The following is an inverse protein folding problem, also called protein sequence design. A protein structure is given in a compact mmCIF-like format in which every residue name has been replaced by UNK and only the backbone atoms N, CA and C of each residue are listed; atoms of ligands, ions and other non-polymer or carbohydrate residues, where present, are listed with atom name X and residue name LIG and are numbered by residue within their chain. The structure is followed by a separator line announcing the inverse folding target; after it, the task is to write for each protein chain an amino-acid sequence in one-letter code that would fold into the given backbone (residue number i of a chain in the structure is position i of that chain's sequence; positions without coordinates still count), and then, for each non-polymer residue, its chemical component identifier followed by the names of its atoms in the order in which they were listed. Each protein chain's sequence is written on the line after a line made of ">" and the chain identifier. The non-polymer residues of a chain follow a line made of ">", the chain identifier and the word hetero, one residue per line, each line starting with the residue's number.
data_IF_404343906179
#
_entry.id   IF_404343906179
#
_cell.length_a   1.000
_cell.length_b   1.000
_cell.length_c   1.000
_cell.angle_alpha   90.00
_cell.angle_beta   90.00
_cell.angle_gamma   90.00
#
_symmetry.space_group_name_H-M   'P 1'
#
loop_
_entity.id
_entity.type
_entity.pdbx_description
1 polymer ?
#
# COMPACT_ATOMS: atom_id res chain seq x y z
N UNK A 1 -2.38 0.97 -5.25
CA UNK A 1 -1.50 1.86 -6.24
C UNK A 1 -0.26 0.52 -6.64
N UNK A 2 0.39 0.69 -7.77
CA UNK A 2 0.89 -0.77 -8.30
C UNK A 2 2.51 -0.69 -7.31
N UNK A 3 2.38 -1.44 -6.55
CA UNK A 3 3.92 -1.75 -5.66
C UNK A 3 4.79 -2.74 -6.39
N UNK A 4 5.57 -2.36 -5.17
CA UNK A 4 6.98 -3.61 -5.22
C UNK A 4 6.89 -4.70 -5.16
N UNK A 5 7.37 -5.98 -6.26
CA UNK A 5 6.82 -7.27 -6.20
C UNK A 5 7.95 -7.92 -4.87
N UNK A 6 8.78 -7.21 -4.26
CA UNK A 6 9.63 -7.69 -3.31
C UNK A 6 9.07 -8.52 -2.35
N UNK A 7 7.89 -8.28 -1.54
CA UNK A 7 6.84 -8.57 -0.85
C UNK A 7 6.69 -10.44 -1.52
N UNK A 8 5.65 -10.09 -2.22
CA UNK A 8 5.01 -11.40 -3.12
C UNK A 8 6.21 -12.46 -3.40
N UNK A 9 7.41 -12.04 -3.41
CA UNK A 9 8.55 -12.82 -3.58
C UNK A 9 8.78 -13.84 -2.19
N UNK A 10 9.28 -12.83 -1.36
CA UNK A 10 9.43 -13.39 -0.04
C UNK A 10 8.27 -14.36 0.44
N UNK A 11 7.17 -13.69 0.15
CA UNK A 11 5.90 -14.78 1.15
C UNK A 11 5.86 -15.94 0.00
N UNK A 12 6.03 -15.52 -1.33
CA UNK A 12 6.15 -16.55 -2.14
C UNK A 12 6.61 -17.93 -1.69
N UNK A 13 8.26 -17.73 -1.85
CA UNK A 13 9.45 -17.90 -1.29
C UNK A 13 9.52 -18.91 0.44
N UNK A 14 8.92 -18.40 1.02
CA UNK A 14 8.89 -18.77 2.26
C UNK A 14 7.62 -19.32 2.38
N UNK A 15 6.74 -19.36 1.87
CA UNK A 15 6.03 -19.58 2.24
C UNK A 15 4.81 -19.82 3.83
N UNK A 16 5.09 -17.91 3.75
CA UNK A 16 4.60 -17.19 4.94
C UNK A 16 3.42 -16.83 5.09
N UNK A 17 2.73 -16.66 6.34
CA UNK A 17 1.06 -15.67 5.77
C UNK A 17 1.50 -14.22 5.93
N UNK A 18 0.74 -13.51 4.86
CA UNK A 18 0.69 -12.80 4.69
C UNK A 18 -0.29 -11.80 5.64
N UNK A 19 -0.71 -10.95 6.22
CA UNK A 19 -1.54 -10.34 7.13
C UNK A 19 -1.53 -8.81 6.54
N UNK A 20 -2.79 -8.56 6.01
CA UNK A 20 -2.88 -7.81 5.27
C UNK A 20 -3.30 -6.48 6.34
N UNK A 21 -2.52 -5.15 6.27
CA UNK A 21 -2.97 -4.33 7.50
C UNK A 21 -3.02 -2.94 6.83
N UNK A 22 -4.48 -2.40 6.82
CA UNK A 22 -5.01 -0.99 7.11
C UNK A 22 -4.81 -0.05 7.67
N UNK A 23 -4.24 1.00 7.59
CA UNK A 23 -3.85 2.16 8.64
C UNK A 23 -4.54 3.41 8.44
N UNK A 24 -4.95 4.22 8.64
CA UNK A 24 -5.77 5.95 8.46
C UNK A 24 -5.78 6.83 9.41
N UNK A 25 -5.16 7.99 9.53
CA UNK A 25 -5.57 8.69 10.04
C UNK A 25 -3.56 9.35 10.89
N UNK A 26 -2.61 8.45 10.81
CA UNK A 26 -1.32 8.74 10.70
C UNK A 26 -0.66 9.84 9.50
N UNK A 27 -1.42 10.23 8.99
CA UNK A 27 -0.89 11.04 7.39
C UNK A 27 -1.54 12.30 8.02
N UNK A 28 -2.96 12.58 8.85
CA UNK A 28 -3.35 13.76 9.50
C UNK A 28 -2.08 14.33 10.55
N UNK A 29 -1.66 13.41 11.47
CA UNK A 29 -0.83 13.62 12.69
C UNK A 29 0.62 14.51 12.37
N UNK A 30 1.18 13.80 11.28
CA UNK A 30 2.30 13.83 10.24
C UNK A 30 2.44 13.72 8.88
N UNK A 31 2.01 15.01 8.53
CA UNK A 31 2.04 14.92 6.70
C UNK A 31 3.36 14.20 5.88
N UNK A 32 3.14 13.91 5.65
CA UNK A 32 4.60 13.82 4.36
C UNK A 32 5.16 15.01 4.22
N UNK A 33 6.68 15.09 4.18
CA UNK A 33 7.24 15.96 4.05
C UNK A 33 7.35 17.26 4.95
N UNK A 34 6.49 17.22 6.03
CA UNK A 34 6.27 17.81 7.09
C UNK A 34 6.67 18.28 8.28
N UNK A 35 7.29 19.25 8.86
CA UNK A 35 8.03 19.30 10.13
C UNK A 35 7.27 19.46 11.28
N UNK A 36 6.05 19.90 10.95
CA UNK A 36 4.68 20.08 12.14
C UNK A 36 3.76 19.16 12.39
N UNK A 37 4.14 18.45 13.47
CA UNK A 37 3.46 17.71 13.81
C UNK A 37 1.83 17.94 14.70
N UNK A 38 0.47 17.67 14.05
CA UNK A 38 -0.74 18.44 14.68
C UNK A 38 -0.82 17.63 15.94
N UNK A 39 -0.35 17.93 16.89
CA UNK A 39 -1.15 17.37 18.77
C UNK A 39 -2.43 17.78 18.68
N UNK A 40 -3.04 18.70 18.01
CA UNK A 40 -4.08 19.47 19.30
C UNK A 40 -4.76 19.82 17.74
N UNK A 41 -6.26 19.42 17.99
CA UNK A 41 -7.32 18.15 18.31
C UNK A 41 -6.68 17.12 18.29
N UNK A 42 -6.57 15.83 18.63
CA UNK A 42 -6.10 14.66 18.85
C UNK A 42 -6.60 13.98 17.41
N UNK A 43 -5.99 13.68 16.88
CA UNK A 43 -6.19 13.03 15.52
C UNK A 43 -6.45 11.29 16.30
N UNK A 44 -7.78 10.70 15.74
CA UNK A 44 -8.11 8.89 15.65
C UNK A 44 -6.95 8.69 14.73
N UNK A 45 -6.39 7.69 15.20
CA UNK A 45 -5.59 6.71 14.31
C UNK A 45 -6.50 5.37 14.23
N UNK A 46 -6.80 4.89 13.17
CA UNK A 46 -7.58 3.62 12.98
C UNK A 46 -6.72 2.83 12.41
N UNK A 47 -6.93 1.52 12.39
CA UNK A 47 -6.07 0.77 12.38
C UNK A 47 -7.03 -0.95 12.11
N UNK A 48 -7.17 -1.55 10.87
CA UNK A 48 -7.61 -2.80 10.64
C UNK A 48 -6.72 -3.75 9.75
N UNK A 49 -7.00 -5.15 10.56
CA UNK A 49 -5.91 -6.21 9.93
C UNK A 49 -6.92 -7.11 9.52
N UNK A 50 -6.61 -7.78 8.77
CA UNK A 50 -7.61 -8.36 7.75
C UNK A 50 -6.93 -9.80 7.87
N UNK A 51 -7.70 -11.29 7.62
CA UNK A 51 -7.30 -12.17 7.34
C UNK A 51 -5.67 -12.79 6.94
N UNK A 52 -5.13 -13.85 7.20
CA UNK A 52 -4.20 -14.45 6.19
C UNK A 52 -4.57 -14.50 4.98
N UNK A 53 -3.67 -13.53 4.06
CA UNK A 53 -4.22 -14.47 2.20
C UNK A 53 -3.60 -15.65 1.96
N UNK A 54 -4.19 -16.18 0.98
CA UNK A 54 -3.97 -17.01 0.50
C UNK A 54 -3.23 -17.22 -0.82
N UNK A 55 -1.87 -17.23 -0.61
CA UNK A 55 -0.78 -17.29 -1.62
C UNK A 55 -0.74 -18.64 -2.72
N UNK A 56 -0.98 -20.03 -1.99
CA UNK A 56 -1.15 -20.97 -2.32
C UNK A 56 -0.67 -21.11 -4.43
N UNK A 57 -2.70 -20.42 -4.76
CA UNK A 57 -1.95 -20.39 -6.81
C UNK A 57 -0.58 -19.75 -6.89
N UNK A 58 0.21 -19.14 -6.55
CA UNK A 58 1.67 -18.48 -7.01
C UNK A 58 2.23 -19.29 -6.32
N UNK A 59 2.78 -20.36 -5.57
CA UNK A 59 3.38 -21.34 -5.28
C UNK A 59 4.37 -21.78 -5.77
N UNK A 60 6.02 -21.76 -5.86
CA UNK A 60 6.82 -21.79 -6.93
C UNK A 60 6.76 -21.07 -8.36
N UNK A 61 6.46 -19.62 -8.00
CA UNK A 61 6.49 -19.37 -9.04
C UNK A 61 7.11 -17.53 -8.61
N UNK A 62 7.92 -17.80 -7.86
CA UNK A 62 8.78 -17.32 -7.29
C UNK A 62 10.17 -16.14 -8.20
N UNK A 63 10.15 -16.96 -9.49
CA UNK A 63 11.00 -16.16 -10.34
C UNK A 63 10.44 -15.64 -11.15
N UNK A 64 8.98 -15.90 -11.10
CA UNK A 64 8.10 -15.35 -12.80
C UNK A 64 7.63 -13.98 -12.46
N UNK A 65 7.79 -12.88 -13.28
CA UNK A 65 8.27 -11.92 -12.93
C UNK A 65 6.63 -11.04 -13.20
N UNK A 66 5.97 -12.29 -13.79
CA UNK A 66 3.89 -11.74 -14.27
C UNK A 66 3.25 -12.55 -13.12
N UNK A 67 3.98 -13.66 -12.47
CA UNK A 67 3.33 -14.55 -11.23
C UNK A 67 3.59 -13.16 -9.91
N UNK A 68 5.02 -12.70 -9.71
CA UNK A 68 5.00 -11.79 -8.71
C UNK A 68 3.97 -10.39 -8.74
N UNK A 69 3.91 -9.74 -9.93
CA UNK A 69 2.94 -8.76 -10.06
C UNK A 69 1.74 -9.13 -10.16
N UNK A 70 1.33 -9.59 -10.19
CA UNK A 70 -0.39 -10.45 -9.81
C UNK A 70 -0.28 -11.31 -8.72
N UNK A 71 0.11 -11.61 -7.98
CA UNK A 71 0.29 -12.12 -6.50
C UNK A 71 0.64 -10.60 -5.88
N UNK A 72 1.40 -9.61 -5.93
CA UNK A 72 1.41 -8.78 -5.12
C UNK A 72 0.13 -7.24 -5.06
N UNK A 73 -0.81 -7.71 -6.59
CA UNK A 73 -2.06 -6.66 -7.02
C UNK A 73 -2.94 -7.47 -6.01
N UNK A 74 -3.36 -8.85 -6.29
CA UNK A 74 -3.92 -8.94 -4.77
C UNK A 74 -3.38 -9.14 -3.73
N UNK A 75 -2.38 -8.98 -2.82
CA UNK A 75 -2.27 -8.53 -1.97
C UNK A 75 -2.73 -7.00 -1.45
N UNK A 76 -2.56 -5.92 -2.39
CA UNK A 76 -2.38 -4.57 -2.85
C UNK A 76 -4.44 -4.67 -2.64
N UNK A 77 -4.95 -5.38 -3.65
CA UNK A 77 -6.58 -5.41 -3.57
C UNK A 77 -6.81 -5.41 -2.08
N UNK A 78 -6.26 -6.76 -1.35
CA UNK A 78 -7.07 -7.06 -0.04
C UNK A 78 -6.79 -5.34 1.12
N UNK A 79 -5.80 -5.12 0.96
CA UNK A 79 -5.31 -4.24 2.15
C UNK A 79 -6.37 -2.68 1.27
N UNK A 80 -6.83 -2.32 0.05
CA UNK A 80 -6.89 -1.59 -0.18
C UNK A 80 -8.77 -1.44 0.08
N UNK A 81 -8.88 -3.25 0.06
CA UNK A 81 -10.81 -3.46 0.39
C UNK A 81 -11.36 -2.97 1.80
N UNK A 82 -9.61 -3.48 2.70
CA UNK A 82 -9.51 -2.71 4.40
C UNK A 82 -9.65 -1.63 4.19
N UNK A 83 -9.04 -0.94 3.31
CA UNK A 83 -8.95 0.69 3.59
C UNK A 83 -10.13 1.21 3.24
N UNK A 84 -11.02 1.03 1.98
CA UNK A 84 -12.06 1.43 2.12
C UNK A 84 -13.11 1.43 2.81
N UNK A 85 -13.46 0.17 3.86
CA UNK A 85 -13.96 0.00 5.12
C UNK A 85 -13.12 0.70 6.08
N UNK A 86 -12.51 1.12 6.10
CA UNK A 86 -12.07 1.36 7.15
C UNK A 86 -12.40 3.45 7.22
N UNK A 87 -12.23 4.11 6.19
CA UNK A 87 -12.64 5.08 5.46
C UNK A 87 -14.11 5.63 5.51
N UNK A 88 -14.67 4.44 4.84
CA UNK A 88 -16.50 4.16 3.95
C UNK A 88 -16.48 5.29 3.07
N UNK A 89 -15.47 4.74 1.96
CA UNK A 89 -15.38 5.69 1.12
C UNK A 89 -14.79 4.65 -0.13
N UNK A 90 -15.38 4.67 -1.25
CA UNK A 90 -14.44 3.39 -1.77
C UNK A 90 -13.52 3.88 -2.73
N UNK A 91 -12.62 3.26 -3.06
CA UNK A 91 -11.05 3.49 -3.86
C UNK A 91 -11.54 4.54 -5.40
N UNK A 92 -10.61 5.05 -5.71
CA UNK A 92 -10.89 5.74 -7.09
C UNK A 92 -10.86 4.39 -8.10
N UNK A 93 -11.12 4.28 -9.80
CA UNK A 93 -11.33 3.39 -10.57
C UNK A 93 -10.00 2.94 -11.13
N UNK A 94 -9.64 4.39 -10.79
CA UNK A 94 -7.48 4.29 -11.70
C UNK A 94 -6.76 3.84 -10.38
N UNK A 95 -6.16 2.80 -10.44
CA UNK A 95 -4.64 2.48 -9.80
C UNK A 95 -4.00 3.43 -9.98
N UNK A 96 -3.34 3.70 -8.96
CA UNK A 96 -2.28 5.11 -8.91
C UNK A 96 -0.58 3.54 -9.51
N UNK A 97 -0.17 4.11 -10.56
CA UNK A 97 1.15 3.85 -10.99
C UNK A 97 2.12 4.38 -10.85
N UNK A 98 3.28 4.23 -9.84
CA UNK A 98 4.06 5.07 -9.60
C UNK A 98 5.24 5.30 -11.29
N UNK A 99 5.38 4.46 -11.93
CA UNK A 99 6.27 4.09 -13.03
C UNK A 99 5.91 4.85 -13.80
N UNK A 100 4.37 5.53 -14.40
CA UNK A 100 3.48 6.15 -15.30
C UNK A 100 3.00 7.80 -14.63
N UNK A 101 3.70 7.77 -13.16
CA UNK A 101 3.49 8.69 -12.72
C UNK A 101 4.57 10.00 -13.10
N UNK A 102 3.76 10.88 -13.12
CA UNK A 102 4.56 12.73 -13.63
C UNK A 102 5.74 13.02 -12.04
N UNK A 103 5.13 12.05 -11.17
CA UNK A 103 6.12 12.43 -9.83
C UNK A 103 7.44 11.92 -9.86
N UNK A 104 8.23 12.75 -9.13
CA UNK A 104 9.61 12.19 -8.94
C UNK A 104 10.17 11.38 -7.92
N UNK A 105 10.69 9.89 -8.76
CA UNK A 105 10.63 8.97 -8.20
C UNK A 105 11.61 8.99 -6.96
N UNK A 106 12.26 9.76 -6.36
CA UNK A 106 13.31 10.01 -5.41
C UNK A 106 12.69 11.80 -4.93
N UNK A 107 13.39 12.01 -3.70
CA UNK A 107 13.39 12.96 -3.26
C UNK A 107 12.03 13.64 -2.53
N UNK A 108 11.72 15.03 -2.51
CA UNK A 108 10.55 15.75 -1.79
C UNK A 108 9.79 16.08 -3.26
N UNK A 109 8.57 15.59 -3.74
CA UNK A 109 8.03 15.65 -4.64
C UNK A 109 6.83 16.94 -4.63
N UNK A 110 6.67 17.14 -3.45
CA UNK A 110 6.10 18.72 -2.96
C UNK A 110 6.91 20.07 -3.49
N UNK A 111 7.94 20.01 -3.53
CA UNK A 111 9.05 21.04 -3.96
C UNK A 111 8.92 21.31 -5.54
N UNK A 112 8.68 20.68 -6.25
CA UNK A 112 8.47 20.69 -7.75
C UNK A 112 6.66 21.66 -8.35
N UNK A 113 6.13 21.53 -7.13
CA UNK A 113 4.38 21.86 -6.66
C UNK A 113 4.44 23.55 -6.57
N UNK A 114 5.43 24.34 -6.34
CA UNK A 114 5.28 25.79 -5.85
C UNK A 114 5.50 26.23 -7.53
N UNK A 115 4.38 27.07 -8.44
CA UNK A 115 4.36 27.83 -8.73
C UNK A 115 5.77 28.92 -8.49
#
# INVERSE_FOLDING_TARGET
>A
MVAKTGLARLAIMTKSPVIPIAQWGSQIVMPTYEKKIKFFPRTPIKILAGNALDLSPWYGKENDPAALVEATAFVMRAITDLLEQLRGEKRPVEIFDPHNSDLPRTGNFKKKRLP
#
